data_IF_545904920511
#
_entry.id   IF_545904920511
#
_cell.length_a   1.000
_cell.length_b   1.000
_cell.length_c   1.000
_cell.angle_alpha   90.00
_cell.angle_beta   90.00
_cell.angle_gamma   90.00
#
_symmetry.space_group_name_H-M   'P 1'
#
loop_
_entity.id
_entity.type
_entity.pdbx_description
1 polymer ?
#
# COMPACT_ATOMS: atom_id res chain seq x y z
N UNK A 1 -4.85 -12.40 -1.93
CA UNK A 1 -3.40 -12.68 -1.57
C UNK A 1 -2.64 -11.72 -0.40
N UNK A 2 -2.15 -11.89 0.65
CA UNK A 2 -1.64 -10.49 0.81
C UNK A 2 0.14 -11.21 1.49
N UNK A 3 1.01 -10.63 1.10
CA UNK A 3 1.12 -9.55 -0.33
C UNK A 3 2.15 -10.14 -1.39
N UNK A 4 2.35 -9.13 -2.39
CA UNK A 4 3.25 -9.19 -3.36
C UNK A 4 4.10 -7.80 -3.01
N UNK A 5 5.15 -8.07 -3.55
CA UNK A 5 6.24 -6.58 -3.50
C UNK A 5 7.38 -6.87 -4.42
N UNK A 6 8.29 -6.04 -4.76
CA UNK A 6 9.17 -6.26 -5.07
C UNK A 6 10.64 -6.37 -4.59
N UNK A 7 10.53 -6.78 -3.35
CA UNK A 7 11.79 -6.66 -2.24
C UNK A 7 13.31 -7.56 -2.73
N UNK A 8 12.35 -8.43 -3.16
CA UNK A 8 13.62 -9.40 -4.27
C UNK A 8 13.66 -9.58 -5.71
N UNK A 9 13.03 -7.74 -6.24
CA UNK A 9 12.91 -8.23 -7.62
C UNK A 9 11.86 -8.51 -8.19
N UNK A 10 11.77 -8.61 -9.77
CA UNK A 10 11.13 -9.06 -10.39
C UNK A 10 11.46 -10.21 -11.15
N UNK A 11 12.72 -11.06 -10.77
CA UNK A 11 13.34 -12.15 -11.68
C UNK A 11 12.55 -12.94 -11.45
N UNK A 12 12.58 -14.68 -12.31
CA UNK A 12 12.19 -15.38 -12.47
C UNK A 12 11.93 -16.25 -11.05
N UNK A 13 12.63 -16.05 -10.33
CA UNK A 13 12.86 -16.83 -8.75
C UNK A 13 12.38 -16.13 -7.70
N UNK A 14 12.04 -14.69 -8.05
CA UNK A 14 11.71 -14.36 -7.14
C UNK A 14 10.56 -14.34 -6.17
N UNK A 15 10.13 -14.10 -4.73
CA UNK A 15 8.95 -14.46 -4.53
C UNK A 15 8.03 -13.59 -5.08
N UNK A 16 7.94 -12.43 -5.94
CA UNK A 16 6.94 -12.17 -6.55
C UNK A 16 6.51 -12.59 -7.08
N UNK A 17 7.17 -13.86 -8.41
CA UNK A 17 7.02 -14.54 -9.49
C UNK A 17 6.37 -16.31 -9.09
N UNK A 18 6.51 -16.47 -7.97
CA UNK A 18 6.59 -17.55 -7.61
C UNK A 18 4.80 -17.33 -6.83
N UNK A 19 4.50 -16.27 -6.41
CA UNK A 19 3.05 -16.27 -5.41
C UNK A 19 2.54 -15.52 -6.98
N UNK A 20 2.77 -14.79 -7.96
CA UNK A 20 1.85 -14.57 -8.46
C UNK A 20 1.59 -15.83 -9.70
N UNK A 21 1.93 -16.98 -9.87
CA UNK A 21 1.72 -18.29 -10.38
C UNK A 21 0.80 -18.74 -9.53
N UNK A 22 0.53 -18.87 -8.22
CA UNK A 22 -0.33 -18.91 -7.71
C UNK A 22 -1.69 -18.39 -7.74
N UNK A 23 -1.52 -16.82 -7.49
CA UNK A 23 -2.69 -15.95 -8.12
C UNK A 23 -3.49 -16.27 -9.42
N UNK A 24 -2.90 -15.96 -10.28
CA UNK A 24 -3.36 -15.95 -11.81
C UNK A 24 -4.04 -17.63 -11.50
N UNK A 25 -3.34 -18.96 -11.25
CA UNK A 25 -3.69 -20.29 -11.30
C UNK A 25 -5.04 -20.23 -10.44
N UNK A 26 -5.49 -19.17 -9.33
CA UNK A 26 -6.45 -19.16 -8.52
C UNK A 26 -7.41 -18.81 -8.45
N UNK A 27 -7.35 -17.59 -9.40
CA UNK A 27 -8.14 -16.12 -9.50
C UNK A 27 -8.46 -15.47 -8.32
N UNK A 28 -7.34 -15.51 -7.66
CA UNK A 28 -7.03 -14.36 -6.32
C UNK A 28 -7.16 -13.27 -6.49
N UNK A 29 -7.56 -12.43 -5.55
CA UNK A 29 -7.03 -10.90 -5.30
C UNK A 29 -5.31 -10.43 -4.84
N UNK A 30 -4.93 -9.64 -5.07
CA UNK A 30 -3.72 -9.59 -4.66
C UNK A 30 -3.73 -8.14 -4.09
N UNK A 31 -3.05 -8.20 -2.24
CA UNK A 31 -2.18 -7.18 -1.84
C UNK A 31 -0.87 -6.81 -2.26
N UNK A 32 -0.46 -5.51 -3.06
CA UNK A 32 0.62 -5.19 -3.26
C UNK A 32 1.26 -4.05 -2.33
N UNK A 33 2.57 -4.20 -2.28
CA UNK A 33 2.88 -3.55 -1.18
C UNK A 33 4.10 -2.00 -1.82
N UNK A 34 4.16 -1.47 -1.41
CA UNK A 34 5.36 -0.05 -2.63
C UNK A 34 6.47 -0.54 -1.72
N UNK A 35 6.98 -1.53 -1.73
CA UNK A 35 8.58 -1.86 -1.65
C UNK A 35 9.18 -2.94 -2.75
N UNK A 36 10.35 -2.11 -3.00
CA UNK A 36 10.67 -2.50 -3.81
C UNK A 36 12.41 -2.55 -3.30
N UNK A 37 13.38 -2.67 -4.51
CA UNK A 37 14.71 -3.59 -4.58
C UNK A 37 15.73 -2.25 -3.29
N UNK A 38 15.23 -1.35 -2.95
CA UNK A 38 15.44 -0.33 -2.51
C UNK A 38 14.95 -0.26 -1.22
N UNK A 39 13.92 -1.00 -0.94
CA UNK A 39 13.41 -0.90 0.35
C UNK A 39 11.69 -0.20 0.22
N UNK A 40 11.80 -0.10 1.64
CA UNK A 40 10.05 0.33 2.06
C UNK A 40 10.49 2.10 1.57
N UNK A 41 9.21 2.27 0.48
CA UNK A 41 9.14 3.70 -0.50
C UNK A 41 8.42 5.09 0.84
N UNK A 42 9.21 5.95 0.90
CA UNK A 42 9.08 6.76 2.13
C UNK A 42 7.90 8.46 1.18
N UNK A 43 8.19 8.80 0.42
CA UNK A 43 7.78 9.79 -0.57
C UNK A 43 6.47 9.36 -1.31
N UNK A 44 5.39 10.16 -1.59
CA UNK A 44 4.54 10.05 -2.04
C UNK A 44 4.44 9.94 -3.66
N UNK A 45 6.20 10.06 -4.56
CA UNK A 45 6.52 10.15 -5.76
C UNK A 45 7.20 8.59 -5.47
N UNK A 46 7.73 8.31 -4.79
CA UNK A 46 8.26 6.97 -4.62
C UNK A 46 7.27 5.74 -4.53
N UNK A 47 6.73 6.03 -3.89
CA UNK A 47 5.10 5.29 -3.39
C UNK A 47 4.04 4.72 -4.73
N UNK A 48 4.06 6.12 -5.59
CA UNK A 48 3.27 6.25 -6.36
C UNK A 48 3.95 5.04 -8.04
N UNK A 49 5.18 6.07 -7.88
CA UNK A 49 6.29 5.23 -8.79
C UNK A 49 6.38 3.26 -8.43
N UNK A 50 6.32 2.89 -7.71
CA UNK A 50 6.31 1.18 -7.01
C UNK A 50 4.76 0.81 -7.46
N UNK A 51 3.77 1.33 -7.00
CA UNK A 51 2.63 1.15 -7.44
C UNK A 51 2.30 1.11 -8.58
N UNK A 52 2.68 2.06 -9.79
CA UNK A 52 2.36 2.09 -10.98
C UNK A 52 2.94 1.40 -11.90
N UNK A 53 4.68 0.75 -11.30
CA UNK A 53 4.59 -0.08 -11.87
C UNK A 53 4.42 -1.64 -11.36
N UNK A 54 4.12 -1.64 -10.11
CA UNK A 54 3.38 -3.04 -9.61
C UNK A 54 1.95 -3.64 -10.33
N UNK A 55 1.13 -2.20 -10.27
CA UNK A 55 -0.48 -2.25 -11.69
C UNK A 55 0.12 -2.29 -13.05
N UNK A 56 0.46 -2.23 -13.65
CA UNK A 56 1.51 -1.95 -14.67
C UNK A 56 1.81 -3.77 -15.10
N UNK A 57 2.24 -4.36 -14.34
CA UNK A 57 3.11 -5.70 -13.96
C UNK A 57 1.88 -6.57 -13.96
N UNK A 58 1.03 -6.58 -13.07
CA UNK A 58 0.13 -7.14 -13.01
C UNK A 58 -1.22 -7.19 -13.90
N UNK A 59 -1.57 -6.07 -14.12
CA UNK A 59 -2.52 -6.00 -15.64
C UNK A 59 -1.96 -6.13 -16.83
N UNK A 60 -0.50 -6.17 -17.02
CA UNK A 60 -0.05 -6.23 -18.51
C UNK A 60 0.45 -7.54 -19.01
N UNK A 61 1.33 -8.17 -17.41
CA UNK A 61 2.07 -9.54 -18.02
C UNK A 61 1.43 -10.47 -16.75
N UNK A 62 0.40 -10.08 -15.96
CA UNK A 62 -0.91 -11.29 -15.38
C UNK A 62 -2.02 -11.17 -15.78
N UNK A 63 -2.40 -10.68 -16.37
CA UNK A 63 -3.73 -10.51 -17.05
C UNK A 63 -4.97 -10.00 -15.86
N UNK A 64 -4.37 -9.53 -14.90
CA UNK A 64 -5.61 -9.40 -13.36
C UNK A 64 -5.97 -7.71 -13.90
N UNK A 65 -7.73 -8.07 -13.37
CA UNK A 65 -8.15 -6.55 -13.33
C UNK A 65 -7.82 -5.96 -12.44
N UNK A 66 -8.17 -4.63 -12.56
CA UNK A 66 -7.68 -3.65 -11.89
C UNK A 66 -8.53 -3.51 -10.26
N UNK A 67 -9.52 -4.07 -10.54
CA UNK A 67 -10.29 -4.54 -9.52
C UNK A 67 -10.55 -6.03 -8.71
N UNK A 68 -9.13 -6.79 -9.22
CA UNK A 68 -8.22 -7.37 -8.05
C UNK A 68 -7.20 -7.19 -7.65
N UNK A 69 -6.89 -6.08 -7.89
CA UNK A 69 -5.56 -5.40 -7.38
C UNK A 69 -5.97 -4.12 -6.19
N UNK A 70 -5.49 -4.62 -4.90
CA UNK A 70 -5.27 -3.87 -3.52
C UNK A 70 -4.15 -3.49 -3.08
N UNK A 71 -4.16 -1.74 -3.03
CA UNK A 71 -2.40 -1.12 -3.16
C UNK A 71 -2.50 -1.46 -1.56
N UNK A 72 -1.61 -1.15 -1.12
CA UNK A 72 -0.98 -1.07 0.32
C UNK A 72 0.16 0.09 0.24
N UNK A 73 0.14 1.29 0.55
CA UNK A 73 0.71 2.31 0.57
C UNK A 73 1.66 2.30 1.83
N UNK A 74 1.64 1.65 2.47
CA UNK A 74 2.51 1.31 4.08
C UNK A 74 2.35 2.84 4.93
N UNK A 75 2.75 2.66 5.97
CA UNK A 75 2.50 3.70 6.69
C UNK A 75 3.65 3.79 8.16
N UNK A 76 4.11 4.26 8.72
CA UNK A 76 5.16 3.94 10.09
C UNK A 76 4.70 4.62 10.80
N UNK A 77 5.07 4.22 11.86
CA UNK A 77 4.65 4.77 13.67
C UNK A 77 5.22 6.32 13.73
N UNK A 78 3.99 6.81 14.62
CA UNK A 78 4.42 8.35 14.51
C UNK A 78 4.53 9.19 15.52
N UNK A 79 4.75 7.55 16.78
CA UNK A 79 5.07 7.78 17.72
C UNK A 79 6.00 8.18 18.69
N UNK A 80 7.45 7.83 17.68
CA UNK A 80 8.51 8.07 17.59
C UNK A 80 9.36 9.82 17.96
N UNK A 81 8.47 10.69 17.54
CA UNK A 81 7.99 12.40 17.75
C UNK A 81 9.08 12.90 16.76
N UNK A 82 9.36 11.89 15.34
CA UNK A 82 10.57 12.58 14.53
C UNK A 82 9.38 13.48 13.56
N UNK A 83 10.38 14.77 13.30
CA UNK A 83 9.47 15.28 12.04
C UNK A 83 9.20 14.89 10.64
N UNK A 84 9.98 13.91 10.81
CA UNK A 84 9.86 13.29 10.13
C UNK A 84 8.87 11.79 9.09
N UNK A 85 8.69 11.55 10.54
CA UNK A 85 7.68 10.38 10.42
C UNK A 85 6.12 11.06 10.67
N UNK A 86 6.15 12.24 10.96
CA UNK A 86 4.39 13.22 10.64
C UNK A 86 4.58 13.25 9.01
N UNK A 87 5.99 13.74 7.84
CA UNK A 87 5.68 13.88 6.90
C UNK A 87 5.18 12.15 5.87
N UNK A 88 5.60 11.37 6.48
CA UNK A 88 5.39 9.58 5.88
C UNK A 88 3.98 10.02 6.45
N UNK A 89 2.96 10.46 7.08
CA UNK A 89 1.49 9.96 6.84
C UNK A 89 1.10 11.20 5.65
N UNK A 90 1.39 12.12 5.45
CA UNK A 90 0.92 12.88 4.59
C UNK A 90 1.81 12.29 3.41
N UNK A 91 2.78 11.94 2.62
CA UNK A 91 3.15 11.56 1.45
C UNK A 91 2.55 10.55 1.58
N UNK A 92 1.68 9.44 2.13
CA UNK A 92 1.12 8.04 2.29
C UNK A 92 -0.34 8.75 1.79
N UNK A 93 -0.88 10.06 2.26
CA UNK A 93 -2.11 10.04 2.31
C UNK A 93 -2.20 11.01 0.07
N UNK A 94 -1.25 11.82 0.04
CA UNK A 94 -1.00 12.05 -1.24
C UNK A 94 -1.04 10.96 -2.09
N UNK A 95 -0.07 9.90 -2.07
CA UNK A 95 0.18 8.82 -2.73
C UNK A 95 -1.27 7.80 -2.80
N UNK A 96 -1.96 8.00 -2.46
CA UNK A 96 -3.38 7.17 -2.35
C UNK A 96 -4.16 7.87 -2.98
N UNK A 97 -4.53 9.43 -2.98
CA UNK A 97 -5.24 10.02 -3.89
C UNK A 97 -4.93 10.03 -4.70
N UNK A 98 -3.17 10.42 -5.35
CA UNK A 98 -2.73 9.81 -7.07
C UNK A 98 -3.21 9.06 -7.62
N UNK A 99 -3.05 7.81 -6.94
CA UNK A 99 -3.26 6.66 -7.15
C UNK A 99 -4.68 6.12 -7.30
N UNK A 100 -5.60 6.67 -6.95
CA UNK A 100 -7.20 7.02 -6.75
C UNK A 100 -7.65 7.47 -7.90
N UNK A 101 -6.61 8.17 -8.04
CA UNK A 101 -7.78 9.68 -9.35
C UNK A 101 -7.10 8.79 -10.54
N UNK A 102 -5.79 8.20 -11.31
CA UNK A 102 -5.11 7.55 -11.76
C UNK A 102 -5.92 6.15 -12.07
N UNK A 103 -5.84 5.30 -10.71
CA UNK A 103 -6.67 4.34 -11.53
C UNK A 103 -7.89 4.23 -10.79
N UNK A 104 -8.83 4.27 -11.22
CA UNK A 104 -10.26 4.97 -10.07
C UNK A 104 -11.13 2.98 -10.04
N UNK A 105 -10.11 2.16 -11.04
CA UNK A 105 -10.34 0.61 -10.37
C UNK A 105 -10.04 0.05 -9.13
N UNK A 106 -8.64 0.79 -9.10
CA UNK A 106 -7.80 -0.25 -8.27
C UNK A 106 -8.46 -0.13 -6.20
N UNK A 107 -8.19 -0.72 -5.94
CA UNK A 107 -8.56 -0.47 -4.40
C UNK A 107 -7.30 -0.22 -3.47
N UNK A 108 -7.35 0.61 -2.26
CA UNK A 108 -6.42 0.70 -1.44
C UNK A 108 -6.83 0.39 0.15
N UNK A 109 -5.55 0.00 0.33
CA UNK A 109 -5.90 -0.76 1.76
C UNK A 109 -5.07 0.29 2.94
N UNK A 110 -4.80 0.51 4.04
CA UNK A 110 -3.40 1.12 4.91
C UNK A 110 -3.94 0.13 6.84
N UNK A 111 -2.29 -0.27 6.88
CA UNK A 111 -2.32 -0.91 7.96
C UNK A 111 -2.34 0.23 8.73
N UNK A 112 -3.61 0.92 9.53
CA UNK A 112 -3.39 1.82 10.68
C UNK A 112 -3.02 1.74 12.00
N UNK A 113 -2.86 0.13 12.30
CA UNK A 113 -2.57 0.10 13.47
C UNK A 113 -1.00 0.30 13.45
N UNK A 114 -0.39 0.25 12.22
CA UNK A 114 1.02 0.55 12.44
C UNK A 114 1.23 1.92 12.50
N UNK A 115 1.07 3.37 12.42
CA UNK A 115 0.66 4.23 12.64
C UNK A 115 0.85 4.96 14.04
N UNK A 116 -0.05 3.83 15.24
CA UNK A 116 -0.53 3.79 16.23
C UNK A 116 0.62 3.18 17.25
N UNK A 117 1.24 2.29 16.72
CA UNK A 117 1.99 1.44 17.55
C UNK A 117 3.21 2.05 18.23
N UNK A 118 3.55 1.85 19.58
CA UNK A 118 4.01 2.83 20.45
C UNK A 118 3.33 3.76 20.96
N UNK A 119 1.93 4.27 21.09
CA UNK A 119 0.90 4.86 21.55
C UNK A 119 0.24 4.18 22.68
N UNK A 120 0.01 4.95 23.95
CA UNK A 120 -0.88 4.53 24.82
C UNK A 120 -2.36 3.93 24.24
N UNK A 121 -2.71 3.04 24.59
CA UNK A 121 -4.65 2.65 24.55
C UNK A 121 -5.01 4.02 23.96
N UNK A 122 -5.19 5.05 24.89
CA UNK A 122 -5.81 6.12 25.16
C UNK A 122 -5.87 6.72 23.55
N UNK A 123 -4.54 6.99 23.50
CA UNK A 123 -4.07 7.73 22.18
C UNK A 123 -4.15 6.84 21.04
N UNK A 124 -3.98 5.27 20.87
CA UNK A 124 -4.36 5.00 19.66
C UNK A 124 -6.15 5.12 19.01
N UNK A 125 -6.99 4.63 20.60
CA UNK A 125 -8.45 4.92 19.95
C UNK A 125 -8.84 6.22 19.19
N UNK A 126 -8.65 7.59 20.01
CA UNK A 126 -8.36 8.57 19.10
C UNK A 126 -7.84 9.30 18.01
N UNK A 127 -6.98 8.29 17.83
CA UNK A 127 -5.85 8.44 16.08
C UNK A 127 -6.78 7.80 15.50
N UNK A 128 -7.47 6.39 15.60
CA UNK A 128 -8.15 5.58 15.45
C UNK A 128 -9.51 6.10 14.56
N UNK A 129 -9.59 7.05 15.68
CA UNK A 129 -11.70 7.43 15.49
C UNK A 129 -11.00 8.49 14.64
N UNK A 130 -10.01 9.50 15.22
CA UNK A 130 -9.77 10.58 13.92
C UNK A 130 -9.40 10.11 12.51
N UNK A 131 -8.92 9.20 11.91
CA UNK A 131 -9.02 8.43 11.07
C UNK A 131 -10.36 7.50 10.27
N UNK A 132 -10.98 7.67 11.06
CA UNK A 132 -12.61 7.57 10.41
C UNK A 132 -13.66 7.93 10.17
N UNK A 133 -12.95 9.59 9.73
CA UNK A 133 -13.28 11.05 9.38
C UNK A 133 -13.72 10.71 8.01
N UNK A 134 -14.56 10.90 7.56
CA UNK A 134 -15.44 10.79 6.01
C UNK A 134 -14.28 11.41 4.67
N UNK A 135 -13.69 12.09 5.23
CA UNK A 135 -12.42 12.42 4.19
C UNK A 135 -11.19 11.10 4.21
N UNK A 136 -11.47 10.54 5.04
CA UNK A 136 -10.32 9.32 5.13
C UNK A 136 -10.90 8.07 4.33
N UNK A 137 -12.24 7.98 4.99
CA UNK A 137 -13.41 6.89 4.14
C UNK A 137 -13.20 6.29 3.18
N UNK A 138 -13.43 8.01 2.40
CA UNK A 138 -12.61 8.00 0.70
C UNK A 138 -11.90 7.63 0.05
N UNK A 139 -10.85 7.18 1.20
CA UNK A 139 -9.51 7.06 0.58
C UNK A 139 -8.88 5.56 0.80
N UNK A 140 -9.43 5.03 2.37
CA UNK A 140 -9.66 3.48 2.28
C UNK A 140 -11.17 2.82 2.66
N UNK A 141 -11.10 1.83 1.33
CA UNK A 141 -12.16 1.15 1.30
C UNK A 141 -11.72 -0.41 1.55
N UNK A 142 -12.36 -0.37 2.89
CA UNK A 142 -12.27 -1.60 3.57
C UNK A 142 -13.24 -2.98 2.85
#
# INVERSE_FOLDING_TARGET
>A
VNSVNYEDGAGPESRFQKIMRLVTRHGATVVGLTIDEEGQARTADRKVEIAERLIADLTENWGMAEDDIIIDCLTFPISTGQEEVRRDGIETIEAIRRLTEAHPQIHTTLGLSNISFGLNPAARQVLSWSSSVPSFRSLVQC
#
